data_IF_675830385737
#
_entry.id   IF_675830385737
#
_cell.length_a   1.000
_cell.length_b   1.000
_cell.length_c   1.000
_cell.angle_alpha   90.00
_cell.angle_beta   90.00
_cell.angle_gamma   90.00
#
_symmetry.space_group_name_H-M   'P 1'
#
loop_
_entity.id
_entity.type
_entity.pdbx_description
1 polymer ?
#
# COMPACT_ATOMS: atom_id res chain seq x y z
N UNK A 1 -16.80 -19.29 51.56
CA UNK A 1 -15.29 -18.62 51.72
C UNK A 1 -14.98 -18.68 50.33
N UNK A 2 -14.59 -17.68 49.79
CA UNK A 2 -13.88 -16.91 49.00
C UNK A 2 -12.66 -16.66 48.52
N UNK A 3 -13.44 -16.21 47.01
CA UNK A 3 -12.31 -15.34 46.58
C UNK A 3 -11.27 -15.85 45.43
N UNK A 4 -10.90 -15.59 44.30
CA UNK A 4 -11.13 -14.07 43.95
C UNK A 4 -11.24 -13.97 42.19
N UNK A 5 -12.05 -13.27 41.76
CA UNK A 5 -12.27 -13.01 40.44
C UNK A 5 -11.52 -11.48 40.09
N UNK A 6 -10.72 -11.54 39.83
CA UNK A 6 -10.09 -10.01 38.89
C UNK A 6 -9.37 -10.40 37.93
N UNK A 7 -9.83 -9.45 36.82
CA UNK A 7 -9.58 -8.71 35.75
C UNK A 7 -8.58 -9.20 34.86
N UNK A 8 -9.13 -9.56 33.75
CA UNK A 8 -8.20 -9.34 32.88
C UNK A 8 -8.95 -8.96 31.14
N UNK A 9 -8.64 -7.52 31.31
CA UNK A 9 -9.98 -6.82 30.30
C UNK A 9 -9.45 -5.13 30.32
N UNK A 10 -7.97 -5.28 30.54
CA UNK A 10 -7.31 -4.13 30.38
C UNK A 10 -6.01 -3.58 29.59
N UNK A 11 -5.71 -4.79 28.30
CA UNK A 11 -4.42 -5.04 28.08
C UNK A 11 -4.46 -4.85 26.57
N UNK A 12 -5.79 -4.85 26.28
CA UNK A 12 -6.39 -5.00 24.31
C UNK A 12 -6.64 -3.63 23.56
N UNK A 13 -6.94 -2.37 24.89
CA UNK A 13 -7.21 -1.32 24.49
C UNK A 13 -6.16 -0.50 24.00
N UNK A 14 -4.72 -0.48 24.50
CA UNK A 14 -3.49 0.16 24.53
C UNK A 14 -2.56 0.01 23.44
N UNK A 15 -2.69 -1.30 22.95
CA UNK A 15 -1.76 -1.73 21.76
C UNK A 15 -2.36 -0.83 20.73
N UNK A 16 -3.87 -0.83 20.01
CA UNK A 16 -4.94 -0.52 19.31
C UNK A 16 -4.24 0.86 19.34
N UNK A 17 -4.34 1.46 20.16
CA UNK A 17 -4.13 3.11 20.04
C UNK A 17 -2.57 3.48 19.27
N UNK A 18 -1.99 2.76 20.05
CA UNK A 18 -0.38 3.05 20.00
C UNK A 18 -0.13 2.92 17.66
N UNK A 19 -0.67 2.06 17.52
CA UNK A 19 -0.41 1.74 16.28
C UNK A 19 -1.13 2.65 14.72
N UNK A 20 -2.08 3.07 15.49
CA UNK A 20 -2.63 4.53 14.99
C UNK A 20 -1.78 5.81 14.89
N UNK A 21 -1.45 6.10 15.92
CA UNK A 21 -0.83 7.13 16.48
C UNK A 21 0.56 6.93 15.31
N UNK A 22 1.06 5.72 15.00
CA UNK A 22 2.20 5.70 14.25
C UNK A 22 2.25 5.63 12.86
N UNK A 23 0.97 5.49 12.16
CA UNK A 23 0.67 6.06 11.19
C UNK A 23 0.64 7.00 10.56
N UNK A 24 0.09 8.39 11.62
CA UNK A 24 -0.26 9.48 11.39
C UNK A 24 1.30 9.93 11.71
N UNK A 25 1.99 10.28 11.60
CA UNK A 25 3.43 10.12 12.08
C UNK A 25 4.18 9.79 10.80
N UNK A 26 3.86 9.19 9.79
CA UNK A 26 4.37 8.91 8.36
C UNK A 26 3.95 9.56 7.43
N UNK A 27 3.01 10.15 7.52
CA UNK A 27 2.85 10.93 6.32
C UNK A 27 3.17 12.24 6.68
N UNK A 28 3.82 12.88 5.61
CA UNK A 28 4.36 14.65 5.92
C UNK A 28 3.33 15.38 4.59
N UNK A 29 2.65 16.07 4.58
CA UNK A 29 1.43 17.10 3.63
C UNK A 29 1.63 17.74 3.39
N UNK A 30 2.63 18.44 2.04
CA UNK A 30 3.33 19.58 1.47
C UNK A 30 2.53 20.10 0.46
N UNK A 31 1.41 20.05 0.49
CA UNK A 31 0.22 20.81 -0.12
C UNK A 31 -1.22 19.80 0.11
N UNK A 32 -2.46 19.97 -0.81
CA UNK A 32 -3.70 19.83 -1.24
C UNK A 32 -3.61 18.14 -1.87
N UNK A 33 -2.36 18.16 -2.64
CA UNK A 33 -2.36 17.17 -3.55
C UNK A 33 -0.65 16.19 -3.23
N UNK A 34 -0.05 16.79 -2.27
CA UNK A 34 1.09 16.42 -2.30
C UNK A 34 1.76 15.41 -0.91
N UNK A 35 1.82 14.67 -0.47
CA UNK A 35 2.70 13.71 0.42
C UNK A 35 3.74 13.11 0.73
N UNK A 36 4.17 13.63 1.38
CA UNK A 36 5.57 12.05 1.30
C UNK A 36 5.22 11.46 2.63
N UNK A 37 5.12 10.33 2.20
CA UNK A 37 5.24 9.03 3.28
C UNK A 37 6.25 8.34 3.55
N UNK A 38 6.86 8.54 4.64
CA UNK A 38 7.85 7.73 5.40
C UNK A 38 7.69 6.27 5.42
N UNK A 39 8.70 5.37 5.05
CA UNK A 39 8.12 3.96 4.29
C UNK A 39 9.12 3.52 5.93
N UNK A 40 8.69 2.32 6.66
CA UNK A 40 9.12 1.46 7.77
C UNK A 40 9.87 0.40 6.60
N UNK A 41 11.10 0.48 6.39
CA UNK A 41 11.89 -0.56 5.62
C UNK A 41 12.07 -2.13 6.53
N UNK A 42 12.02 -1.88 7.50
CA UNK A 42 12.45 -2.94 8.75
C UNK A 42 11.25 -4.07 8.50
N UNK A 43 10.22 -3.74 7.82
CA UNK A 43 9.36 -4.67 7.12
C UNK A 43 9.31 -5.46 5.91
N UNK A 44 8.82 -6.34 5.31
CA UNK A 44 8.86 -6.68 3.62
C UNK A 44 7.93 -6.40 2.90
N UNK A 45 6.59 -6.09 3.29
CA UNK A 45 5.67 -5.28 2.58
C UNK A 45 4.51 -4.20 2.95
N UNK A 46 4.37 -3.30 2.41
CA UNK A 46 3.42 -2.04 2.24
C UNK A 46 2.47 -2.57 2.10
N UNK A 47 1.26 -2.63 2.64
CA UNK A 47 0.15 -2.83 1.96
C UNK A 47 -0.44 -1.47 1.54
N UNK A 48 -1.16 -0.98 0.26
CA UNK A 48 -1.19 0.09 0.18
C UNK A 48 -2.89 -0.22 -0.17
N UNK A 49 -3.85 0.54 0.51
CA UNK A 49 -5.15 0.56 -0.12
C UNK A 49 -5.61 1.65 -1.01
N UNK A 50 -6.48 0.71 -1.63
CA UNK A 50 -7.18 0.92 -3.14
C UNK A 50 -8.72 1.12 -3.36
N UNK A 51 -8.90 2.78 -3.88
CA UNK A 51 -10.45 2.87 -4.03
C UNK A 51 -10.36 3.21 -5.62
N UNK A 52 -11.40 1.99 -6.20
CA UNK A 52 -11.13 2.37 -7.72
C UNK A 52 -11.51 3.43 -8.34
N UNK A 53 -12.65 4.23 -7.88
CA UNK A 53 -13.30 5.33 -8.71
C UNK A 53 -12.62 6.46 -7.62
N UNK A 54 -10.97 6.29 -7.06
CA UNK A 54 -10.89 7.68 -6.56
C UNK A 54 -9.39 7.97 -7.66
N UNK A 55 -9.11 9.32 -7.80
CA UNK A 55 -8.23 10.05 -8.06
C UNK A 55 -7.11 9.20 -8.52
N UNK A 56 -6.42 9.73 -9.65
CA UNK A 56 -5.26 8.31 -9.79
C UNK A 56 -3.95 9.40 -9.16
N UNK A 57 -2.82 8.77 -8.25
CA UNK A 57 -1.92 9.25 -7.72
C UNK A 57 -0.60 8.82 -8.01
N UNK A 58 0.36 9.58 -8.21
CA UNK A 58 1.81 9.26 -9.33
C UNK A 58 2.28 8.83 -7.99
N UNK A 59 3.18 7.95 -7.86
CA UNK A 59 3.86 7.54 -6.12
C UNK A 59 5.26 7.01 -7.09
N UNK A 60 6.30 7.84 -6.33
CA UNK A 60 7.89 7.81 -6.93
C UNK A 60 8.23 7.31 -4.83
N UNK A 61 9.06 5.90 -5.01
CA UNK A 61 9.45 5.68 -4.30
C UNK A 61 11.26 6.02 -4.56
N UNK A 62 11.41 6.58 -3.41
CA UNK A 62 12.86 7.42 -3.19
C UNK A 62 13.51 6.56 -2.23
N UNK A 63 14.82 6.34 -2.86
CA UNK A 63 16.23 5.96 -1.73
C UNK A 63 16.89 7.04 -1.50
N UNK A 64 16.91 7.80 -0.25
CA UNK A 64 17.77 8.80 0.13
C UNK A 64 17.10 9.59 -0.84
N UNK A 65 18.13 10.40 -1.72
CA UNK A 65 17.95 10.84 -3.12
C UNK A 65 18.13 10.79 -4.40
N UNK A 66 17.42 9.52 -4.26
CA UNK A 66 17.19 8.78 -5.64
C UNK A 66 16.10 8.00 -5.75
N UNK A 67 14.96 8.23 -6.92
CA UNK A 67 14.03 7.75 -7.27
C UNK A 67 14.59 6.50 -8.14
N UNK A 68 14.13 5.55 -7.53
CA UNK A 68 14.22 3.66 -7.60
C UNK A 68 13.20 3.11 -8.22
N UNK A 69 11.48 3.66 -8.08
CA UNK A 69 10.70 3.10 -8.91
C UNK A 69 9.64 4.20 -8.65
N UNK A 70 8.59 3.96 -9.63
CA UNK A 70 7.58 4.77 -9.95
C UNK A 70 6.50 4.31 -10.59
N UNK A 71 5.10 4.32 -10.22
CA UNK A 71 3.75 4.18 -10.51
C UNK A 71 2.76 4.81 -10.25
N UNK A 72 1.39 4.13 -10.78
CA UNK A 72 0.17 5.08 -10.32
C UNK A 72 -0.49 3.96 -10.09
N UNK A 73 -1.71 4.84 -8.78
CA UNK A 73 -1.90 4.29 -8.22
C UNK A 73 -3.43 5.15 -7.86
N UNK A 74 -4.81 4.68 -7.36
CA UNK A 74 -5.66 5.32 -6.49
C UNK A 74 -5.81 5.14 -5.32
N UNK A 75 -5.22 5.61 -4.51
CA UNK A 75 -4.78 5.39 -2.90
C UNK A 75 -6.35 6.26 -2.37
N UNK A 76 -7.10 5.32 -1.60
CA UNK A 76 -8.67 4.78 -0.79
C UNK A 76 -8.47 6.18 -0.34
N UNK A 77 -9.72 7.41 -0.80
CA UNK A 77 -9.94 8.67 -0.46
C UNK A 77 -10.82 8.60 0.76
N UNK A 78 -12.27 7.78 0.59
CA UNK A 78 -13.30 7.49 1.63
C UNK A 78 -13.88 6.32 2.10
N UNK A 79 -12.94 5.11 1.07
CA UNK A 79 -13.37 3.47 1.26
C UNK A 79 -12.28 3.06 0.64
N UNK A 80 -12.17 1.60 1.35
CA UNK A 80 -11.09 0.55 0.86
C UNK A 80 -11.65 -0.38 0.25
N UNK A 81 -11.64 -0.68 -1.36
CA UNK A 81 -12.15 -1.77 -2.12
C UNK A 81 -11.69 -3.21 -1.95
N UNK A 82 -9.62 -2.63 -2.14
CA UNK A 82 -9.08 -3.51 -1.70
C UNK A 82 -7.19 -3.17 -1.73
N UNK A 83 -6.56 -4.24 -1.07
CA UNK A 83 -5.16 -3.99 -0.98
C UNK A 83 -4.44 -4.01 -2.46
N UNK A 84 -3.27 -3.30 -2.22
CA UNK A 84 -2.19 -4.27 -3.28
C UNK A 84 -0.80 -4.08 -2.46
N UNK A 85 -0.04 -4.90 -2.81
CA UNK A 85 1.48 -4.89 -2.25
C UNK A 85 2.36 -3.89 -2.71
N UNK A 86 3.16 -3.71 -1.74
CA UNK A 86 4.45 -2.89 -2.12
C UNK A 86 5.90 -3.76 -1.71
N UNK A 87 6.30 -4.53 -2.35
CA UNK A 87 7.52 -5.12 -1.46
C UNK A 87 8.73 -3.86 -1.69
N UNK A 88 8.78 -3.82 0.33
CA UNK A 88 9.86 -3.41 0.30
C UNK A 88 11.06 -4.12 0.85
N UNK A 89 11.15 -5.10 0.90
CA UNK A 89 12.01 -6.07 1.05
C UNK A 89 13.53 -5.86 0.75
N UNK A 90 13.64 -5.74 -0.59
CA UNK A 90 14.76 -4.95 -1.66
C UNK A 90 15.04 -3.74 -1.08
N UNK A 91 14.44 -2.76 0.31
CA UNK A 91 15.10 -1.63 0.92
C UNK A 91 15.59 -1.85 2.15
N UNK A 92 15.53 -3.21 2.69
CA UNK A 92 15.82 -3.03 4.08
C UNK A 92 17.42 -2.90 4.30
N UNK A 93 18.25 -2.51 3.34
CA UNK A 93 19.75 -2.23 3.52
C UNK A 93 19.54 -0.03 3.19
N UNK A 94 18.71 0.32 2.78
CA UNK A 94 18.28 1.45 2.76
C UNK A 94 18.31 2.35 4.13
N UNK A 95 18.55 3.28 4.02
CA UNK A 95 18.61 4.48 5.48
C UNK A 95 17.34 5.09 5.45
N UNK A 96 16.98 5.58 4.42
CA UNK A 96 15.79 6.19 4.39
C UNK A 96 14.80 5.88 2.78
N UNK A 97 13.74 5.24 3.18
CA UNK A 97 13.01 5.18 2.30
C UNK A 97 11.63 6.02 2.12
N UNK A 98 11.16 6.55 1.05
CA UNK A 98 9.57 7.51 1.56
C UNK A 98 9.07 7.30 0.03
N UNK A 99 8.07 7.55 -0.03
CA UNK A 99 6.53 7.73 -1.16
C UNK A 99 6.26 9.00 -1.08
N UNK A 100 7.20 9.62 -2.69
CA UNK A 100 6.75 10.98 -2.56
C UNK A 100 5.47 10.64 -3.68
N UNK A 101 4.75 11.09 -3.40
CA UNK A 101 2.64 10.96 -3.63
C UNK A 101 2.35 11.98 -4.29
N UNK A 102 1.53 12.01 -5.58
CA UNK A 102 1.08 13.19 -6.23
C UNK A 102 0.16 12.85 -6.92
N UNK A 103 -1.43 13.45 -5.70
CA UNK A 103 -2.83 13.17 -6.45
C UNK A 103 -2.88 13.73 -7.58
N UNK A 104 -3.76 13.82 -8.54
CA UNK A 104 -4.03 14.40 -10.02
C UNK A 104 -5.37 15.06 -9.80
N UNK A 105 -5.92 14.92 -8.67
CA UNK A 105 -7.54 15.84 -8.28
C UNK A 105 -7.11 16.90 -8.01
N UNK A 106 -7.80 18.03 -8.19
CA UNK A 106 -8.21 19.03 -8.10
C UNK A 106 -8.81 19.47 -6.24
N UNK A 107 -8.22 19.66 -5.65
CA UNK A 107 -8.47 19.56 -4.00
C UNK A 107 -8.26 20.94 -3.44
N UNK A 108 -9.75 21.98 -3.66
CA UNK A 108 -9.27 23.36 -3.52
C UNK A 108 -9.80 23.41 -1.76
N UNK A 109 -11.33 22.72 -1.39
CA UNK A 109 -11.80 23.08 -0.29
C UNK A 109 -12.09 21.92 0.85
N UNK A 110 -11.64 20.83 0.66
CA UNK A 110 -11.95 19.17 1.28
C UNK A 110 -10.97 18.85 1.80
N UNK A 111 -9.60 19.14 2.00
CA UNK A 111 -8.94 18.79 3.05
C UNK A 111 -7.58 18.53 1.89
N UNK A 112 -8.35 17.96 0.89
CA UNK A 112 -6.99 17.66 -0.01
C UNK A 112 -6.72 15.62 0.38
N UNK A 113 -5.30 15.88 -0.22
CA UNK A 113 -4.77 14.30 0.30
C UNK A 113 -4.69 13.96 1.12
N UNK A 114 -4.53 14.98 2.31
CA UNK A 114 -4.72 14.78 3.82
C UNK A 114 -5.57 14.45 4.61
N UNK A 115 -6.96 14.29 3.69
CA UNK A 115 -8.43 13.86 4.76
C UNK A 115 -8.57 12.61 4.07
N UNK A 116 -7.55 11.24 3.21
CA UNK A 116 -7.92 10.31 2.41
C UNK A 116 -7.77 9.07 3.47
N UNK A 117 -8.61 8.40 3.94
CA UNK A 117 -8.41 7.29 4.63
C UNK A 117 -7.60 5.62 4.38
N UNK A 118 -7.02 6.50 3.19
CA UNK A 118 -5.86 5.40 3.05
C UNK A 118 -4.45 5.13 4.05
N UNK A 119 -4.86 6.49 4.76
CA UNK A 119 -3.34 6.73 5.60
C UNK A 119 -3.67 6.22 7.02
N UNK A 120 -5.10 5.92 7.32
CA UNK A 120 -4.93 5.17 8.47
C UNK A 120 -4.80 3.80 8.81
N UNK A 121 -4.96 3.52 7.00
CA UNK A 121 -5.61 1.97 6.66
C UNK A 121 -4.18 1.37 5.94
N UNK A 122 -2.86 2.08 6.01
CA UNK A 122 -1.81 1.62 5.36
C UNK A 122 -1.17 0.32 6.65
N UNK A 123 -0.84 -0.63 6.14
CA UNK A 123 -0.43 -2.21 6.78
C UNK A 123 0.89 -2.61 6.39
N UNK A 124 1.64 -3.20 7.07
CA UNK A 124 2.94 -3.87 6.75
C UNK A 124 2.46 -5.31 7.62
N UNK A 125 2.72 -6.26 6.51
CA UNK A 125 2.77 -7.41 6.32
C UNK A 125 3.96 -8.19 6.23
N UNK A 126 4.17 -9.21 6.40
CA UNK A 126 5.33 -10.30 5.97
C UNK A 126 5.53 -10.66 3.96
N UNK A 127 4.03 -11.17 3.82
CA UNK A 127 3.54 -11.47 3.04
C UNK A 127 2.34 -10.92 2.47
N UNK A 128 1.92 -11.03 0.83
CA UNK A 128 0.63 -11.28 0.18
C UNK A 128 0.49 -12.03 -0.36
N UNK A 129 -1.34 -12.74 -0.05
CA UNK A 129 -1.89 -13.99 -0.79
C UNK A 129 -1.99 -13.18 -2.23
N UNK A 130 -1.08 -13.72 -3.43
CA UNK A 130 -1.49 -13.60 -4.26
C UNK A 130 -2.22 -14.13 -5.62
N UNK A 131 -3.09 -15.56 -4.78
CA UNK A 131 -3.98 -16.46 -4.99
C UNK A 131 -5.54 -15.20 -4.94
N UNK A 132 -5.62 -14.80 -6.39
CA UNK A 132 -6.70 -14.17 -6.60
C UNK A 132 -8.19 -15.14 -6.82
N UNK A 133 -8.91 -15.42 -5.90
CA UNK A 133 -10.21 -15.51 -5.27
C UNK A 133 -11.50 -15.81 -5.72
N UNK A 134 -11.28 -14.68 -6.51
CA UNK A 134 -12.35 -13.85 -7.52
C UNK A 134 -13.31 -14.97 -7.78
N UNK A 135 -14.78 -14.99 -7.97
CA UNK A 135 -15.86 -15.94 -8.28
C UNK A 135 -15.87 -16.15 -9.88
N UNK A 136 -15.85 -15.25 -10.50
CA UNK A 136 -15.48 -15.37 -11.97
C UNK A 136 -14.11 -15.02 -13.12
N UNK A 137 -12.76 -15.49 -11.69
CA UNK A 137 -11.77 -15.73 -12.67
C UNK A 137 -11.58 -16.24 -13.79
N UNK A 138 -11.01 -16.21 -14.73
CA UNK A 138 -10.77 -17.21 -16.22
C UNK A 138 -9.70 -18.21 -15.43
N UNK A 139 -10.43 -19.31 -15.64
CA UNK A 139 -9.36 -20.68 -15.25
C UNK A 139 -8.06 -20.96 -16.34
N UNK A 140 -8.66 -20.60 -17.52
CA UNK A 140 -7.84 -20.96 -18.57
C UNK A 140 -6.57 -19.65 -19.16
N UNK A 141 -7.38 -18.23 -18.68
CA UNK A 141 -5.97 -17.66 -19.14
C UNK A 141 -5.44 -16.79 -18.44
N UNK A 142 -3.99 -16.07 -18.52
CA UNK A 142 -3.52 -15.11 -17.54
C UNK A 142 -4.23 -14.22 -17.42
N UNK A 143 -4.26 -13.61 -16.13
CA UNK A 143 -4.73 -13.09 -15.25
C UNK A 143 -3.60 -12.41 -14.03
N UNK A 144 -3.35 -11.14 -14.13
CA UNK A 144 -2.81 -10.76 -12.62
C UNK A 144 -3.38 -10.94 -11.68
N UNK A 145 -2.72 -11.12 -10.46
CA UNK A 145 -3.01 -11.10 -9.32
C UNK A 145 -4.01 -10.56 -8.48
N UNK A 146 -3.61 -9.09 -9.06
CA UNK A 146 -4.58 -7.78 -8.98
C UNK A 146 -4.10 -6.44 -10.20
N UNK A 147 -5.02 -5.41 -10.13
CA UNK A 147 -4.79 -4.64 -11.23
C UNK A 147 -5.54 -4.72 -12.45
N UNK A 148 -5.24 -4.31 -13.60
CA UNK A 148 -5.23 -4.09 -14.68
C UNK A 148 -3.92 -4.57 -15.71
N UNK A 149 -4.04 -5.52 -16.57
CA UNK A 149 -3.32 -6.11 -17.31
C UNK A 149 -3.89 -5.26 -19.06
N UNK A 150 -2.65 -4.65 -19.48
CA UNK A 150 -2.58 -4.16 -20.52
C UNK A 150 -2.22 -4.96 -21.97
N UNK A 151 -1.75 -4.70 -23.08
CA UNK A 151 -1.35 -5.50 -23.98
C UNK A 151 0.06 -6.37 -23.66
N UNK A 152 0.23 -7.76 -23.93
CA UNK A 152 1.13 -7.84 -24.18
C UNK A 152 2.61 -7.29 -24.90
N UNK A 153 3.68 -7.28 -24.12
CA UNK A 153 4.84 -6.35 -25.01
C UNK A 153 5.73 -7.70 -25.04
N UNK A 154 5.46 -8.76 -25.34
CA UNK A 154 6.62 -9.86 -25.49
C UNK A 154 6.76 -11.06 -24.95
N UNK A 155 7.15 -12.00 -25.16
CA UNK A 155 7.58 -13.15 -24.57
C UNK A 155 8.82 -14.53 -24.60
N UNK A 156 9.49 -14.61 -23.80
CA UNK A 156 10.84 -15.23 -23.90
C UNK A 156 10.60 -16.62 -22.92
N UNK A 157 11.48 -17.37 -23.14
CA UNK A 157 11.71 -18.74 -22.29
C UNK A 157 13.27 -18.65 -21.88
N UNK A 158 13.42 -18.58 -20.64
CA UNK A 158 14.83 -18.67 -20.21
C UNK A 158 14.49 -19.74 -18.45
N UNK A 159 15.49 -20.30 -18.55
CA UNK A 159 16.02 -21.04 -17.26
C UNK A 159 14.49 -22.19 -16.53
N UNK A 160 13.56 -22.85 -17.83
CA UNK A 160 12.54 -23.40 -17.62
C UNK A 160 11.68 -23.10 -17.33
N UNK A 161 11.33 -21.31 -17.51
CA UNK A 161 10.42 -20.72 -17.36
C UNK A 161 10.16 -19.73 -18.52
N UNK A 162 8.75 -19.66 -18.26
CA UNK A 162 8.09 -18.53 -19.75
C UNK A 162 7.90 -17.15 -18.78
N UNK A 163 8.51 -16.53 -19.58
CA UNK A 163 8.31 -14.77 -18.96
C UNK A 163 7.34 -14.35 -20.09
N UNK A 164 6.36 -13.61 -19.36
CA UNK A 164 5.56 -12.75 -20.18
C UNK A 164 5.63 -11.57 -19.78
N UNK A 165 5.86 -10.27 -20.35
CA UNK A 165 5.74 -9.02 -20.49
C UNK A 165 4.54 -8.10 -20.51
N UNK A 166 3.88 -7.48 -20.06
CA UNK A 166 2.68 -6.61 -19.94
C UNK A 166 2.55 -5.64 -19.71
N UNK A 167 2.25 -3.99 -20.39
CA UNK A 167 1.78 -2.64 -20.07
C UNK A 167 1.23 -2.67 -18.67
#
# INVERSE_FOLDING_TARGET
MNKNLFSRTAATSFVLGLAMAASAQQANFLSNNHCIYRVDNSQKVLLLPVQEKAEMCNVKVIDGNSQVKAFNIRLASNHIDYYVPLYISEYKNSKNISLDIHANGTYRNDGGVSSFTCWKNMKYADSFDMTNREQYRPVYHHTPAYGWMNDPNGMFYKDGVWHLYFQ
#
